data_IF_448361497544
#
_entry.id   IF_448361497544
#
_cell.length_a   1.000
_cell.length_b   1.000
_cell.length_c   1.000
_cell.angle_alpha   90.00
_cell.angle_beta   90.00
_cell.angle_gamma   90.00
#
_symmetry.space_group_name_H-M   'P 1'
#
loop_
_entity.id
_entity.type
_entity.pdbx_description
1 polymer ?
#
# COMPACT_ATOMS: atom_id res chain seq x y z
N UNK A 1 -0.79 4.47 -18.87
CA UNK A 1 -0.12 4.51 -17.76
C UNK A 1 -0.60 2.78 -17.56
N UNK A 2 0.26 1.68 -17.99
CA UNK A 2 -0.63 0.19 -18.50
C UNK A 2 0.16 -0.34 -17.32
N UNK A 3 -0.40 -1.19 -16.26
CA UNK A 3 0.16 -2.14 -15.75
C UNK A 3 0.69 -1.33 -14.56
N UNK A 4 -0.27 -0.65 -13.50
CA UNK A 4 0.16 -0.38 -12.29
C UNK A 4 -0.03 -1.66 -11.18
N UNK A 5 0.50 -2.01 -10.55
CA UNK A 5 0.38 -3.19 -9.58
C UNK A 5 0.06 -2.40 -8.05
N UNK A 6 -0.71 -3.31 -7.60
CA UNK A 6 -1.45 -2.76 -6.19
C UNK A 6 -1.21 -3.61 -5.54
N UNK A 7 -0.56 -3.81 -4.22
CA UNK A 7 -0.97 -4.98 -2.75
C UNK A 7 -1.99 -3.96 -1.96
N UNK A 8 -2.60 -4.56 -1.57
CA UNK A 8 -3.82 -4.07 -0.34
C UNK A 8 -3.82 -5.29 0.64
N UNK A 9 -3.59 -4.38 1.38
CA UNK A 9 -3.58 -4.83 2.99
C UNK A 9 -4.57 -4.51 4.16
N UNK A 10 -5.55 -5.25 4.01
CA UNK A 10 -7.15 -5.40 4.36
C UNK A 10 -7.42 -6.66 4.61
N UNK A 11 -7.79 -6.66 6.38
CA UNK A 11 -8.34 -7.62 7.26
C UNK A 11 -9.92 -7.61 6.94
N UNK A 12 -10.74 -6.69 6.70
CA UNK A 12 -12.12 -6.93 6.41
C UNK A 12 -12.78 -7.07 5.42
N UNK A 13 -13.40 -7.92 5.56
CA UNK A 13 -14.18 -8.52 4.17
C UNK A 13 -14.92 -7.38 3.21
N UNK A 14 -15.22 -6.45 4.18
CA UNK A 14 -16.41 -5.58 3.44
C UNK A 14 -16.02 -4.43 2.80
N UNK A 15 -14.62 -4.37 3.19
CA UNK A 15 -13.68 -2.77 2.83
C UNK A 15 -12.93 -3.50 2.36
N UNK A 16 -12.12 -4.76 2.03
CA UNK A 16 -11.65 -4.83 0.74
C UNK A 16 -12.33 -5.30 -0.54
N UNK A 17 -13.74 -5.48 0.06
CA UNK A 17 -14.47 -5.81 -1.38
C UNK A 17 -14.51 -4.21 -1.97
N UNK A 18 -15.09 -3.27 -1.05
CA UNK A 18 -14.99 -2.03 -1.17
C UNK A 18 -14.09 -0.77 -2.24
N UNK A 19 -12.83 -1.36 -1.70
CA UNK A 19 -11.48 -1.29 -2.42
C UNK A 19 -11.05 -1.52 -3.79
N UNK A 20 -11.39 -3.09 -3.46
CA UNK A 20 -11.19 -3.63 -4.97
C UNK A 20 -12.08 -3.10 -6.00
N UNK A 21 -13.53 -2.65 -5.89
CA UNK A 21 -14.74 -2.47 -6.12
C UNK A 21 -14.38 -1.04 -7.19
N UNK A 22 -13.85 -0.34 -6.32
CA UNK A 22 -13.29 1.27 -6.35
C UNK A 22 -11.76 1.03 -7.43
N UNK A 23 -10.56 0.43 -6.87
CA UNK A 23 -9.24 -0.18 -7.77
C UNK A 23 -9.45 -0.52 -8.82
N UNK A 24 -11.26 -1.33 -9.02
CA UNK A 24 -11.21 -1.81 -10.75
C UNK A 24 -11.95 -0.66 -11.08
N UNK A 25 -12.61 -0.01 -10.78
CA UNK A 25 -13.25 1.13 -11.53
C UNK A 25 -12.42 2.33 -12.23
N UNK A 26 -10.92 2.73 -11.34
CA UNK A 26 -10.07 3.38 -11.68
C UNK A 26 -9.25 2.80 -12.72
N UNK A 27 -9.52 1.59 -13.77
CA UNK A 27 -8.67 0.95 -13.86
C UNK A 27 -7.58 -0.14 -13.72
N UNK A 28 -7.10 -0.70 -12.32
CA UNK A 28 -6.39 -1.13 -11.52
C UNK A 28 -6.79 -2.89 -11.71
N UNK A 29 -5.95 -3.15 -12.36
CA UNK A 29 -6.37 -5.43 -12.45
C UNK A 29 -5.46 -6.09 -12.36
N UNK A 30 -3.77 -5.36 -12.06
CA UNK A 30 -3.22 -5.91 -10.95
C UNK A 30 -3.16 -6.19 -9.20
N UNK A 31 -3.96 -6.55 -8.56
CA UNK A 31 -4.16 -6.50 -7.50
C UNK A 31 -4.41 -7.35 -6.53
N UNK A 32 -2.94 -7.74 -5.87
CA UNK A 32 -2.82 -8.82 -4.38
C UNK A 32 -3.31 -8.13 -3.43
N UNK A 33 -3.78 -9.32 -2.88
CA UNK A 33 -4.34 -9.14 -1.26
C UNK A 33 -3.74 -9.75 0.16
N UNK A 34 -3.51 -8.90 0.84
CA UNK A 34 -3.04 -9.82 1.61
C UNK A 34 -3.83 -9.55 3.20
N UNK A 35 -4.59 -10.31 4.30
CA UNK A 35 -5.09 -10.01 4.86
C UNK A 35 -4.41 -9.22 6.51
N UNK A 36 -3.10 -9.37 6.68
CA UNK A 36 -2.82 -9.14 8.04
C UNK A 36 -1.13 -8.59 7.90
N UNK A 37 -0.30 -8.46 9.06
CA UNK A 37 0.64 -6.80 8.49
C UNK A 37 1.99 -8.70 8.65
N UNK A 38 1.77 -9.69 9.37
CA UNK A 38 2.44 -10.69 8.98
C UNK A 38 2.87 -11.03 7.65
N UNK A 39 1.74 -11.14 6.87
CA UNK A 39 1.68 -11.63 5.42
C UNK A 39 1.89 -10.54 4.57
N UNK A 40 1.85 -9.58 4.81
CA UNK A 40 2.23 -8.43 4.40
C UNK A 40 4.02 -8.24 4.18
N UNK A 41 4.58 -7.92 4.95
CA UNK A 41 5.54 -8.56 5.22
C UNK A 41 6.42 -9.43 4.89
N UNK A 42 5.48 -10.94 4.98
CA UNK A 42 6.35 -12.15 4.33
C UNK A 42 6.37 -11.85 2.45
N UNK A 43 4.89 -11.69 1.90
CA UNK A 43 4.60 -11.40 0.53
C UNK A 43 5.67 -10.42 -0.05
N UNK A 44 5.58 -8.90 0.42
CA UNK A 44 7.10 -8.16 0.18
C UNK A 44 8.20 -8.62 0.59
N UNK A 45 9.05 -9.20 1.18
CA UNK A 45 10.26 -9.99 1.66
C UNK A 45 10.24 -11.08 0.35
N UNK A 46 8.92 -11.59 0.21
CA UNK A 46 9.57 -13.37 -0.98
C UNK A 46 9.53 -12.04 -2.02
N UNK A 47 8.82 -11.31 -2.36
CA UNK A 47 8.86 -10.41 -3.72
C UNK A 47 10.31 -9.69 -4.53
N UNK A 48 10.68 -9.05 -2.72
CA UNK A 48 12.44 -8.76 -3.44
C UNK A 48 13.09 -9.69 -3.93
N UNK A 49 13.00 -11.37 -2.84
CA UNK A 49 13.85 -12.45 -2.86
C UNK A 49 13.55 -13.16 -4.39
N UNK A 50 12.43 -12.82 -4.94
CA UNK A 50 12.58 -13.71 -5.99
C UNK A 50 12.57 -13.25 -7.59
N UNK A 51 13.00 -12.23 -7.73
CA UNK A 51 13.19 -11.23 -8.63
C UNK A 51 11.55 -10.91 -9.24
N UNK A 52 10.95 -11.00 -8.64
CA UNK A 52 9.20 -10.43 -9.04
C UNK A 52 8.99 -8.97 -8.73
N UNK A 53 8.19 -8.49 -9.89
CA UNK A 53 8.45 -7.14 -9.39
C UNK A 53 7.83 -6.26 -8.39
N UNK A 54 7.93 -5.46 -7.52
CA UNK A 54 7.90 -4.78 -6.11
C UNK A 54 6.30 -4.25 -6.60
N UNK A 55 5.42 -4.21 -5.97
CA UNK A 55 3.87 -3.30 -5.99
C UNK A 55 4.26 -1.79 -6.32
N UNK A 56 4.02 -1.31 -7.45
CA UNK A 56 4.38 0.49 -7.47
C UNK A 56 3.03 0.71 -6.42
N UNK A 57 2.49 0.41 -5.91
CA UNK A 57 1.67 1.06 -4.89
C UNK A 57 1.18 -0.14 -3.65
N UNK A 58 1.44 0.08 -2.26
CA UNK A 58 0.72 -0.41 -1.33
C UNK A 58 0.10 0.57 -0.45
N UNK A 59 -1.73 -0.37 -0.63
CA UNK A 59 -2.25 0.36 0.34
C UNK A 59 -2.85 -0.35 1.73
N UNK A 60 -2.35 0.15 2.96
CA UNK A 60 -2.03 -0.24 4.13
C UNK A 60 -3.52 0.07 4.78
N UNK A 61 -4.23 -0.18 5.52
CA UNK A 61 -4.88 -0.37 6.71
C UNK A 61 -3.74 -0.09 8.00
N UNK A 62 -3.82 0.28 8.57
CA UNK A 62 -3.65 0.71 10.51
C UNK A 62 -4.32 -0.40 11.15
N UNK A 63 -4.98 -0.68 11.36
CA UNK A 63 -5.79 -1.85 11.96
C UNK A 63 -6.08 -2.88 11.78
N UNK A 64 -4.60 -3.87 11.37
CA UNK A 64 -4.47 -5.01 11.58
C UNK A 64 -4.85 -5.80 12.58
N UNK A 65 -5.03 -7.31 12.22
CA UNK A 65 -4.43 -8.64 13.35
C UNK A 65 -3.21 -8.88 13.16
N UNK A 66 -2.64 -9.24 14.32
CA UNK A 66 -1.19 -10.08 14.73
C UNK A 66 -0.27 -8.80 14.37
N UNK A 67 -0.16 -7.99 12.92
CA UNK A 67 0.93 -7.17 13.48
C UNK A 67 0.24 -5.59 12.66
N UNK A 68 0.27 -4.71 13.79
CA UNK A 68 -0.30 -3.25 12.82
C UNK A 68 0.39 -2.40 12.26
N UNK A 69 -0.25 -1.93 11.12
CA UNK A 69 0.06 -1.07 9.88
C UNK A 69 0.96 -0.09 10.11
N UNK A 70 0.88 0.58 10.92
CA UNK A 70 2.70 1.32 11.53
C UNK A 70 3.50 0.51 11.50
N UNK A 71 3.52 -0.76 12.17
CA UNK A 71 4.60 -1.51 12.09
C UNK A 71 5.38 -2.02 11.23
N UNK A 72 4.13 -2.82 10.26
CA UNK A 72 4.39 -2.95 8.96
C UNK A 72 5.41 -1.73 8.50
N UNK A 73 4.81 -0.80 8.18
CA UNK A 73 5.24 0.21 7.73
C UNK A 73 6.71 1.01 8.04
N UNK A 74 6.59 0.56 9.55
CA UNK A 74 8.51 0.60 9.88
C UNK A 74 9.09 -0.35 9.57
N UNK A 75 9.00 -1.14 9.45
CA UNK A 75 9.61 -2.74 8.91
C UNK A 75 9.91 -2.36 7.40
N UNK A 76 8.79 -2.35 6.39
CA UNK A 76 8.91 -1.36 5.23
C UNK A 76 10.26 -0.46 5.34
N UNK A 77 10.29 0.52 5.80
CA UNK A 77 11.09 1.48 6.27
C UNK A 77 12.73 1.25 6.53
N UNK A 78 12.90 -0.14 7.24
CA UNK A 78 13.88 -0.45 7.39
C UNK A 78 14.41 -1.30 6.56
N UNK A 79 14.06 -2.12 5.65
CA UNK A 79 14.22 -3.05 4.78
C UNK A 79 15.20 -1.75 3.37
N UNK A 80 16.04 -2.48 2.71
CA UNK A 80 16.46 -1.02 1.22
C UNK A 80 15.63 -1.36 0.13
N UNK A 81 15.58 -2.96 0.33
CA UNK A 81 14.81 -3.11 -0.78
C UNK A 81 12.84 -2.52 -0.63
N UNK A 82 12.19 -2.52 0.62
CA UNK A 82 11.03 -2.01 0.42
C UNK A 82 11.06 -0.47 0.64
N UNK A 83 12.34 0.08 1.44
CA UNK A 83 12.35 1.54 1.72
C UNK A 83 11.99 2.66 0.72
N UNK A 84 11.34 2.47 -0.74
CA UNK A 84 11.28 3.03 -1.73
C UNK A 84 9.77 3.02 -1.95
N UNK A 85 9.08 1.96 -1.56
CA UNK A 85 7.47 1.57 -1.52
C UNK A 85 6.54 2.81 -1.87
N UNK A 86 5.77 3.09 -2.18
CA UNK A 86 4.95 4.03 -2.77
C UNK A 86 3.93 3.59 -1.66
N UNK A 87 3.67 4.19 -0.14
CA UNK A 87 2.43 3.33 0.79
C UNK A 87 1.56 4.96 1.32
N UNK A 88 0.25 4.13 0.68
CA UNK A 88 -0.68 4.81 1.13
C UNK A 88 -1.27 4.27 2.02
N UNK A 89 -1.67 4.99 3.48
CA UNK A 89 -2.09 4.69 4.77
C UNK A 89 -4.04 4.94 4.27
N UNK A 90 -4.61 3.89 4.60
CA UNK A 90 -6.20 3.87 4.44
C UNK A 90 -6.60 3.22 5.52
N UNK A 91 -7.13 4.36 6.30
CA UNK A 91 -8.33 4.38 8.12
C UNK A 91 -9.22 4.31 7.97
N UNK A 92 -9.86 3.89 9.16
CA UNK A 92 -11.10 4.89 9.40
C UNK A 92 -10.76 5.34 10.72
N UNK A 93 -9.74 5.08 11.12
CA UNK A 93 -9.50 6.25 12.22
C UNK A 93 -8.66 7.52 11.69
N UNK A 94 -9.08 8.88 12.52
CA UNK A 94 -7.82 10.08 11.84
C UNK A 94 -6.88 10.03 13.62
N UNK A 95 -6.56 9.20 13.97
CA UNK A 95 -5.54 9.31 15.59
C UNK A 95 -4.32 10.59 14.91
N UNK A 96 -4.28 11.88 15.82
CA UNK A 96 -3.77 12.58 14.62
C UNK A 96 -2.42 12.28 14.83
N UNK A 97 -2.35 11.76 16.21
CA UNK A 97 -0.80 11.36 16.22
C UNK A 97 -0.32 9.84 15.07
N UNK A 98 -1.22 9.19 15.62
CA UNK A 98 -0.61 8.11 14.30
C UNK A 98 -0.69 8.14 13.01
N UNK A 99 -1.69 9.12 12.79
CA UNK A 99 -1.24 9.93 11.31
C UNK A 99 0.14 10.94 10.53
N UNK A 100 0.78 10.98 12.29
CA UNK A 100 1.38 12.39 12.22
C UNK A 100 2.97 11.41 12.39
N UNK A 101 2.59 9.89 12.73
CA UNK A 101 3.73 8.88 12.76
C UNK A 101 3.89 8.37 11.20
N UNK A 102 3.11 7.86 10.61
CA UNK A 102 2.71 7.54 9.58
C UNK A 102 3.20 8.68 8.28
N UNK A 103 3.07 9.55 8.04
CA UNK A 103 3.88 10.78 7.61
C UNK A 103 5.14 11.01 7.96
N UNK A 104 5.95 11.12 9.17
CA UNK A 104 6.99 11.06 9.54
C UNK A 104 7.98 9.83 8.70
N UNK A 105 6.94 8.80 8.76
CA UNK A 105 7.74 7.10 7.68
C UNK A 105 7.48 7.63 6.41
N UNK A 106 7.33 8.80 6.04
CA UNK A 106 7.73 9.13 4.20
C UNK A 106 6.36 8.21 3.40
N UNK A 107 4.86 8.07 3.85
CA UNK A 107 3.86 7.51 3.14
C UNK A 107 3.40 8.83 2.24
N UNK A 108 3.08 8.48 0.94
CA UNK A 108 2.49 9.13 0.01
C UNK A 108 1.24 10.25 0.30
N UNK A 109 0.34 9.67 1.08
CA UNK A 109 -0.90 9.96 1.55
C UNK A 109 -1.41 9.31 2.60
N UNK A 110 -2.74 10.31 3.64
CA UNK A 110 -3.33 9.25 4.68
C UNK A 110 -4.94 9.59 4.04
N UNK A 111 -5.41 8.51 4.03
CA UNK A 111 -6.70 8.43 3.23
C UNK A 111 -7.73 7.59 4.27
N UNK A 112 -9.18 8.51 4.49
CA UNK A 112 -9.97 8.00 5.14
C UNK A 112 -10.98 6.60 4.51
N UNK A 113 -11.48 5.49 4.82
CA UNK A 113 -12.12 4.65 4.34
C UNK A 113 -13.72 4.93 4.69
N UNK A 114 -14.28 4.63 3.63
CA UNK A 114 -14.14 3.63 2.23
C UNK A 114 -13.06 4.34 1.50
N UNK A 115 -12.45 3.10 0.81
CA UNK A 115 -11.80 3.93 -0.36
C UNK A 115 -12.69 4.18 -1.59
N UNK A 116 -12.71 5.35 -2.28
CA UNK A 116 -13.82 5.87 -3.71
C UNK A 116 -12.58 5.79 -4.81
N UNK A 117 -13.23 5.99 -5.52
CA UNK A 117 -12.78 6.52 -7.07
C UNK A 117 -11.96 7.51 -7.23
N UNK A 118 -12.80 9.05 -6.19
CA UNK A 118 -11.88 10.06 -5.97
C UNK A 118 -10.63 10.15 -5.09
N UNK A 119 -10.50 9.10 -4.01
CA UNK A 119 -9.33 8.87 -3.60
C UNK A 119 -8.51 8.37 -4.33
N UNK A 120 -8.95 7.26 -4.89
CA UNK A 120 -7.96 6.66 -5.65
C UNK A 120 -7.16 7.86 -6.91
N UNK A 121 -7.83 8.76 -7.36
CA UNK A 121 -7.68 9.58 -8.29
C UNK A 121 -6.24 10.55 -7.88
N UNK A 122 -6.86 10.85 -6.60
CA UNK A 122 -6.08 11.62 -5.80
C UNK A 122 -4.14 10.81 -5.70
N UNK A 123 -4.61 9.60 -4.73
CA UNK A 123 -3.30 8.75 -4.60
C UNK A 123 -2.77 8.94 -6.08
N UNK A 124 -3.31 8.60 -7.28
CA UNK A 124 -2.54 8.28 -9.00
C UNK A 124 -1.89 9.57 -9.07
N UNK A 125 -2.32 10.60 -8.57
CA UNK A 125 -2.20 12.14 -8.89
C UNK A 125 -0.28 12.20 -8.06
N UNK A 126 -0.28 11.51 -6.65
CA UNK A 126 0.92 11.34 -5.70
C UNK A 126 2.41 10.45 -6.62
N UNK A 127 1.43 9.79 -7.13
CA UNK A 127 2.55 9.01 -7.75
C UNK A 127 3.65 9.40 -8.82
N UNK A 128 5.14 9.16 -7.84
CA UNK A 128 5.83 9.46 -8.97
C UNK A 128 5.66 9.20 -10.21
N UNK A 129 6.21 10.01 -11.03
CA UNK A 129 6.08 9.94 -12.55
C UNK A 129 7.13 8.60 -13.25
N UNK A 130 7.24 7.89 -14.25
CA UNK A 130 7.64 6.85 -14.41
C UNK A 130 9.09 6.67 -14.10
N UNK A 131 9.56 6.42 -13.04
CA UNK A 131 10.68 5.78 -12.68
C UNK A 131 11.62 5.25 -14.10
N UNK A 132 12.17 5.97 -14.86
CA UNK A 132 13.24 5.16 -15.61
C UNK A 132 14.58 4.78 -14.96
N UNK A 133 14.65 3.35 -14.80
CA UNK A 133 15.62 2.95 -13.90
C UNK A 133 15.44 1.58 -12.82
N UNK A 134 15.03 1.23 -13.01
CA UNK A 134 14.90 -0.66 -12.42
C UNK A 134 15.39 -1.50 -13.20
N UNK A 135 16.12 -1.20 -14.09
CA UNK A 135 16.92 -2.31 -14.78
C UNK A 135 17.37 -2.86 -13.86
N UNK A 136 16.62 -4.10 -13.53
CA UNK A 136 17.43 -5.40 -12.29
C UNK A 136 18.17 -5.75 -13.64
N UNK A 137 20.01 -5.78 -13.16
CA UNK A 137 21.37 -6.28 -13.84
C UNK A 137 20.82 -8.17 -13.38
#
# INVERSE_FOLDING_TARGET
>A
MDNLSVLLVEDNVDDEWLALRALRKAGMQEVAVVRDGCEAISWLSSAARNVTVLPDLVLLDLKLPKMDGVEVLRKLRSEAATSRLNVVIVSSSEEPHVLATCRSLGVLGCFQKPLTTQSLSSILQLLPGPVEGAVAV
#
